data_IF_041258044668
#
_entry.id   IF_041258044668
#
_cell.length_a   1.000
_cell.length_b   1.000
_cell.length_c   1.000
_cell.angle_alpha   90.00
_cell.angle_beta   90.00
_cell.angle_gamma   90.00
#
_symmetry.space_group_name_H-M   'P 1'
#
loop_
_entity.id
_entity.type
_entity.pdbx_description
1 polymer ?
#
# COMPACT_ATOMS: atom_id res chain seq x y z
N UNK A 1 -26.03 8.18 -46.44
CA UNK A 1 -25.20 9.30 -45.82
C UNK A 1 -25.20 8.91 -44.15
N UNK A 2 -24.53 7.93 -43.60
CA UNK A 2 -24.77 7.65 -42.57
C UNK A 2 -23.99 8.43 -41.07
N UNK A 3 -24.27 8.81 -40.05
CA UNK A 3 -24.21 9.48 -38.97
C UNK A 3 -24.36 8.47 -37.58
N UNK A 4 -23.64 7.56 -36.76
CA UNK A 4 -23.52 6.73 -36.30
C UNK A 4 -24.11 6.98 -34.45
N UNK A 5 -25.41 7.41 -34.05
CA UNK A 5 -25.24 8.03 -32.76
C UNK A 5 -24.53 6.48 -31.98
N UNK A 6 -23.46 6.88 -31.03
CA UNK A 6 -23.02 6.17 -30.10
C UNK A 6 -23.23 6.14 -28.97
N UNK A 7 -24.14 4.96 -28.61
CA UNK A 7 -24.76 4.99 -27.23
C UNK A 7 -23.43 3.78 -26.74
N UNK A 8 -23.36 4.42 -25.57
CA UNK A 8 -22.35 4.08 -24.25
C UNK A 8 -23.29 3.26 -23.23
N UNK A 9 -23.17 2.01 -24.02
CA UNK A 9 -24.00 0.85 -22.96
C UNK A 9 -22.83 0.63 -21.39
N UNK A 10 -23.52 1.45 -20.31
CA UNK A 10 -22.64 1.26 -18.74
C UNK A 10 -23.48 -0.39 -18.74
N UNK A 11 -22.34 -1.44 -18.31
CA UNK A 11 -23.22 -2.76 -17.99
C UNK A 11 -22.91 -2.80 -16.76
N UNK A 12 -23.93 -2.50 -16.04
CA UNK A 12 -23.70 -3.02 -14.74
C UNK A 12 -24.79 -4.03 -14.51
N UNK A 13 -23.03 -5.00 -14.15
CA UNK A 13 -23.62 -7.04 -13.76
C UNK A 13 -23.94 -6.43 -12.32
N UNK A 14 -25.22 -7.14 -12.18
CA UNK A 14 -25.79 -6.95 -10.36
C UNK A 14 -25.08 -8.07 -9.76
N UNK A 15 -24.20 -8.02 -8.87
CA UNK A 15 -24.12 -8.64 -7.65
C UNK A 15 -25.26 -9.34 -7.03
N UNK A 16 -26.15 -9.97 -6.96
CA UNK A 16 -27.07 -10.76 -5.79
C UNK A 16 -26.26 -11.58 -4.75
N UNK A 17 -26.45 -10.62 -4.08
CA UNK A 17 -25.11 -10.74 -2.55
C UNK A 17 -26.37 -11.67 -1.63
N UNK A 18 -26.18 -13.28 -1.87
CA UNK A 18 -26.46 -14.15 -0.70
C UNK A 18 -26.27 -14.02 0.43
N UNK A 19 -27.22 -12.97 1.24
CA UNK A 19 -27.04 -13.11 2.38
C UNK A 19 -26.27 -14.57 3.33
N UNK A 20 -25.47 -14.94 4.09
CA UNK A 20 -25.15 -15.85 5.33
C UNK A 20 -24.95 -14.88 6.18
N UNK A 21 -25.87 -15.63 6.91
CA UNK A 21 -25.72 -14.98 8.45
C UNK A 21 -25.17 -16.21 9.10
N UNK A 22 -23.83 -16.38 8.95
CA UNK A 22 -22.25 -17.05 10.28
C UNK A 22 -22.08 -16.49 10.44
N UNK A 23 -22.07 -17.06 11.84
CA UNK A 23 -21.26 -17.18 12.99
C UNK A 23 -19.97 -16.44 12.82
N UNK A 24 -19.21 -15.34 12.28
CA UNK A 24 -17.77 -15.27 11.71
C UNK A 24 -16.91 -15.72 12.84
N UNK A 25 -16.54 -17.03 12.79
CA UNK A 25 -15.35 -17.19 13.30
C UNK A 25 -14.67 -16.65 12.64
N UNK A 26 -13.88 -15.00 13.33
CA UNK A 26 -13.09 -14.78 12.59
C UNK A 26 -11.90 -14.67 12.61
N UNK A 27 -11.43 -15.28 11.34
CA UNK A 27 -10.20 -15.76 10.69
C UNK A 27 -8.99 -15.25 11.27
N UNK A 28 -7.82 -15.80 11.76
CA UNK A 28 -6.89 -14.85 11.83
C UNK A 28 -5.99 -14.73 11.02
N UNK A 29 -6.28 -14.77 9.71
CA UNK A 29 -5.58 -14.33 8.63
C UNK A 29 -6.63 -13.63 8.21
N UNK A 30 -6.42 -12.27 7.85
CA UNK A 30 -6.66 -11.24 6.76
C UNK A 30 -5.64 -10.82 5.92
N UNK A 31 -6.34 -10.95 4.45
CA UNK A 31 -5.67 -10.29 3.58
C UNK A 31 -6.13 -8.53 2.61
N UNK A 32 -5.89 -8.11 2.86
CA UNK A 32 -5.57 -6.42 2.40
C UNK A 32 -4.69 -5.78 1.10
N UNK A 33 -5.07 -4.88 0.85
CA UNK A 33 -4.63 -4.38 -0.20
C UNK A 33 -5.22 -2.95 -0.56
N UNK A 34 -3.79 -2.07 -0.95
CA UNK A 34 -3.58 -0.51 -1.37
C UNK A 34 -2.78 -0.51 -2.67
N UNK A 35 -3.60 0.75 -3.21
CA UNK A 35 -3.01 0.80 -4.31
C UNK A 35 -3.15 3.35 -4.34
N UNK A 36 -2.48 3.61 -4.70
CA UNK A 36 -1.80 5.20 -4.97
C UNK A 36 -1.84 5.36 -6.34
N UNK A 37 -2.30 5.96 -6.66
CA UNK A 37 -2.01 6.46 -8.32
C UNK A 37 -2.36 7.82 -8.13
N UNK A 38 -1.27 8.87 -8.62
CA UNK A 38 -1.25 9.98 -9.10
C UNK A 38 -0.49 10.76 -10.22
N UNK A 39 -0.96 11.83 -10.37
CA UNK A 39 -0.51 12.42 -11.45
C UNK A 39 -0.01 14.51 -10.80
N UNK A 40 0.94 14.71 -10.73
CA UNK A 40 1.43 15.82 -10.93
C UNK A 40 2.26 16.74 -11.64
N UNK A 41 2.14 18.06 -11.62
CA UNK A 41 3.20 18.96 -12.55
C UNK A 41 3.91 19.62 -11.60
N UNK A 42 5.17 19.93 -12.21
CA UNK A 42 6.03 21.21 -11.13
C UNK A 42 6.49 21.88 -12.61
N UNK A 43 6.41 23.57 -11.81
CA UNK A 43 6.68 24.47 -12.62
C UNK A 43 8.31 24.40 -13.62
N UNK A 44 8.81 23.76 -12.25
CA UNK A 44 10.37 23.89 -12.90
C UNK A 44 10.88 22.55 -13.66
N UNK A 45 9.68 22.04 -14.23
CA UNK A 45 9.98 20.78 -15.50
C UNK A 45 11.48 20.22 -14.87
N UNK A 46 11.26 19.66 -14.54
CA UNK A 46 12.71 18.68 -14.27
C UNK A 46 13.02 17.34 -15.60
N UNK A 47 14.20 18.08 -15.90
CA UNK A 47 14.65 17.13 -17.76
C UNK A 47 14.50 15.74 -17.60
N UNK A 48 14.41 14.83 -16.23
CA UNK A 48 14.28 13.44 -16.40
C UNK A 48 12.44 12.78 -15.50
N UNK A 49 11.25 13.85 -15.57
CA UNK A 49 10.65 13.76 -15.35
C UNK A 49 10.26 13.32 -13.63
N UNK A 50 11.94 13.38 -12.87
CA UNK A 50 12.07 12.92 -11.93
C UNK A 50 12.55 14.29 -10.79
N UNK A 51 11.83 14.41 -9.60
CA UNK A 51 11.84 14.92 -8.46
C UNK A 51 13.23 15.15 -7.84
N UNK A 52 13.64 16.42 -6.70
CA UNK A 52 15.21 16.00 -6.13
C UNK A 52 14.69 14.91 -5.19
N UNK A 53 16.23 14.64 -5.24
CA UNK A 53 16.68 12.82 -4.32
C UNK A 53 16.00 12.27 -3.34
N UNK A 54 15.22 14.09 -2.48
CA UNK A 54 15.21 13.74 -0.74
C UNK A 54 13.43 13.66 -0.76
N UNK A 55 12.77 13.93 -2.19
CA UNK A 55 11.59 13.28 -2.63
C UNK A 55 10.88 12.39 -2.74
N UNK A 56 10.57 10.92 -1.29
CA UNK A 56 10.54 10.03 -1.38
C UNK A 56 9.05 8.99 -1.78
N UNK A 57 8.29 9.73 -1.83
CA UNK A 57 6.86 9.31 -2.13
C UNK A 57 6.67 10.72 -3.48
N UNK A 58 5.80 10.49 -4.12
CA UNK A 58 5.00 10.97 -5.87
C UNK A 58 6.76 11.68 -6.33
N UNK A 59 7.27 10.64 -6.36
CA UNK A 59 8.76 11.13 -6.80
C UNK A 59 8.94 11.71 -8.25
N UNK A 60 8.01 10.90 -9.12
CA UNK A 60 8.25 11.78 -10.48
C UNK A 60 6.70 12.81 -10.88
N UNK A 61 7.05 13.06 -12.49
CA UNK A 61 6.37 14.39 -12.57
C UNK A 61 5.97 14.36 -14.33
N UNK A 62 4.96 15.12 -14.56
CA UNK A 62 4.58 15.00 -15.77
C UNK A 62 4.31 13.71 -16.10
N UNK A 63 3.37 12.89 -15.88
CA UNK A 63 3.29 11.59 -16.03
C UNK A 63 2.27 11.03 -14.99
N UNK A 64 1.56 9.81 -14.81
CA UNK A 64 0.40 9.32 -14.12
C UNK A 64 1.40 8.20 -13.86
N UNK A 65 1.53 7.58 -12.58
CA UNK A 65 2.48 6.58 -12.12
C UNK A 65 1.71 6.11 -10.89
N UNK A 66 2.27 5.11 -9.80
CA UNK A 66 1.54 4.59 -9.04
C UNK A 66 2.55 4.60 -7.70
N UNK A 67 2.12 5.52 -6.63
CA UNK A 67 3.29 5.98 -5.67
C UNK A 67 3.48 4.44 -5.09
N UNK A 68 2.48 3.71 -4.40
CA UNK A 68 2.35 2.56 -3.85
C UNK A 68 1.52 2.07 -4.13
N UNK A 69 1.98 0.55 -4.19
CA UNK A 69 1.00 -0.35 -4.35
C UNK A 69 0.88 -1.59 -3.47
N UNK A 70 0.50 -2.10 -2.89
CA UNK A 70 0.58 -3.16 -1.97
C UNK A 70 -0.23 -4.40 -2.08
N UNK A 71 -0.07 -5.70 -1.60
CA UNK A 71 -0.88 -6.46 -1.10
C UNK A 71 -0.37 -7.28 -0.26
N UNK A 72 -1.06 -7.29 1.60
CA UNK A 72 -0.85 -7.64 2.44
C UNK A 72 -2.17 -8.65 3.31
N UNK A 73 -1.00 -10.05 3.85
CA UNK A 73 -1.62 -10.97 4.97
C UNK A 73 -1.09 -10.44 6.07
N UNK A 74 -2.11 -10.59 6.75
CA UNK A 74 -1.76 -9.75 8.09
C UNK A 74 -2.07 -11.24 9.02
N UNK A 75 -1.52 -12.05 9.91
CA UNK A 75 -2.34 -13.38 10.78
C UNK A 75 -1.60 -12.69 12.12
N UNK A 76 -2.52 -12.91 13.06
CA UNK A 76 -2.96 -12.68 14.24
C UNK A 76 -3.78 -13.35 14.83
N UNK A 77 -3.55 -14.13 16.10
CA UNK A 77 -3.40 -15.06 16.78
C UNK A 77 -3.57 -14.13 18.32
N UNK A 78 -3.70 -14.96 19.59
CA UNK A 78 -3.59 -14.71 20.84
C UNK A 78 -2.32 -14.48 21.60
N UNK A 79 -1.19 -14.89 20.66
CA UNK A 79 -0.08 -15.38 21.24
C UNK A 79 1.24 -14.88 19.73
N UNK A 80 0.57 -14.80 18.52
CA UNK A 80 1.23 -14.71 17.47
C UNK A 80 0.85 -13.56 16.53
N UNK A 81 1.23 -12.59 16.03
CA UNK A 81 0.88 -11.91 14.91
C UNK A 81 2.72 -12.14 14.12
N UNK A 82 1.55 -11.96 12.75
CA UNK A 82 2.74 -12.12 11.62
C UNK A 82 2.17 -11.10 10.36
N UNK A 83 2.92 -10.73 9.82
CA UNK A 83 2.71 -9.54 8.45
C UNK A 83 3.98 -9.73 7.30
N UNK A 84 3.16 -9.99 6.03
CA UNK A 84 4.20 -9.87 4.91
C UNK A 84 3.40 -8.83 3.76
N UNK A 85 3.83 -8.10 3.25
CA UNK A 85 3.33 -7.31 2.59
C UNK A 85 4.16 -6.77 0.91
N UNK A 86 3.78 -7.09 -0.10
CA UNK A 86 4.55 -7.21 -1.21
C UNK A 86 4.29 -5.83 -1.57
N UNK A 87 5.19 -5.17 -2.11
CA UNK A 87 4.80 -3.86 -2.42
C UNK A 87 5.57 -3.27 -3.98
N UNK A 88 4.64 -2.35 -4.71
CA UNK A 88 5.13 -2.06 -5.70
C UNK A 88 5.14 -0.30 -6.22
N UNK A 89 5.59 0.43 -6.96
CA UNK A 89 5.64 1.77 -7.43
C UNK A 89 6.60 2.28 -7.21
N UNK A 90 6.82 3.40 -7.60
CA UNK A 90 7.84 4.59 -7.52
C UNK A 90 8.21 4.87 -5.79
N UNK A 91 7.38 4.45 -5.00
CA UNK A 91 8.32 4.01 -3.29
C UNK A 91 8.68 3.33 -3.51
N UNK A 92 8.86 2.32 -3.93
CA UNK A 92 9.83 1.08 -3.15
C UNK A 92 10.59 1.42 -4.36
N UNK A 93 10.60 2.17 -5.55
CA UNK A 93 11.90 2.31 -6.28
C UNK A 93 12.93 3.50 -5.89
N UNK A 94 12.43 4.10 -4.61
CA UNK A 94 13.36 5.46 -4.36
C UNK A 94 13.58 5.28 -2.98
N UNK A 95 12.77 4.28 -1.83
CA UNK A 95 13.05 4.40 -0.30
C UNK A 95 13.72 3.03 -0.65
N UNK A 96 13.60 1.61 -1.57
CA UNK A 96 14.00 0.41 -1.14
C UNK A 96 14.99 0.20 -3.01
N UNK A 97 15.54 1.12 -2.81
CA UNK A 97 16.54 1.11 -4.21
C UNK A 97 17.81 0.39 -3.60
N UNK A 98 18.61 0.50 -2.73
CA UNK A 98 19.65 -0.36 -2.02
C UNK A 98 19.30 -1.95 -1.79
N UNK A 99 18.29 -2.23 -1.88
CA UNK A 99 18.15 -3.89 -1.68
C UNK A 99 17.79 -4.82 -3.03
N UNK A 100 18.45 -5.59 -2.60
CA UNK A 100 18.96 -6.24 -4.13
C UNK A 100 17.62 -7.30 -4.78
N UNK A 101 17.39 -7.83 -5.82
CA UNK A 101 16.52 -7.93 -6.82
C UNK A 101 14.75 -8.03 -6.28
N UNK A 102 14.44 -9.06 -6.01
CA UNK A 102 12.99 -8.93 -5.16
C UNK A 102 13.20 -8.66 -3.90
N UNK A 103 14.07 -8.63 -3.50
CA UNK A 103 13.63 -8.05 -1.56
C UNK A 103 13.31 -6.01 -1.65
N UNK A 104 13.72 -5.63 -2.53
CA UNK A 104 13.16 -4.40 -2.91
C UNK A 104 11.82 -4.19 -2.70
N UNK A 105 10.66 -4.87 -2.96
CA UNK A 105 9.64 -5.07 -3.50
C UNK A 105 9.01 -6.08 -1.77
N UNK A 106 9.39 -6.20 -1.12
CA UNK A 106 8.86 -6.27 0.48
C UNK A 106 9.25 -5.40 0.91
N UNK A 107 7.69 -4.69 1.33
CA UNK A 107 7.45 -3.44 2.18
C UNK A 107 7.33 -3.70 3.37
N UNK A 108 6.58 -4.92 3.56
CA UNK A 108 6.58 -5.24 5.20
C UNK A 108 6.58 -6.95 5.63
N UNK A 109 7.50 -7.42 6.55
CA UNK A 109 8.12 -8.93 7.00
C UNK A 109 8.19 -9.12 8.01
N UNK A 110 7.52 -8.93 9.22
CA UNK A 110 7.44 -9.08 10.55
C UNK A 110 6.83 -10.19 11.35
N UNK A 111 7.76 -10.38 12.52
CA UNK A 111 6.92 -11.44 13.39
C UNK A 111 6.63 -10.88 14.83
N UNK A 112 5.94 -11.41 15.21
CA UNK A 112 5.58 -10.79 16.64
C UNK A 112 5.26 -11.89 17.45
N UNK A 113 5.61 -11.94 18.78
CA UNK A 113 5.19 -13.27 19.66
C UNK A 113 5.11 -12.26 21.04
N UNK A 114 3.78 -12.87 21.79
CA UNK A 114 3.27 -12.30 22.87
C UNK A 114 3.90 -12.90 23.99
N UNK A 115 4.74 -12.20 25.00
CA UNK A 115 5.31 -12.42 26.20
C UNK A 115 4.26 -12.85 27.73
N UNK A 116 3.79 -12.35 27.53
CA UNK A 116 2.97 -11.56 29.17
C UNK A 116 1.84 -12.53 28.97
N UNK A 117 0.90 -13.58 29.65
CA UNK A 117 -0.40 -13.82 29.43
C UNK A 117 -1.65 -12.96 29.93
N UNK A 118 -1.24 -11.86 30.72
CA UNK A 118 -1.64 -10.94 31.92
C UNK A 118 -1.49 -9.79 30.71
N UNK A 119 -0.59 -9.06 30.32
CA UNK A 119 -0.11 -7.92 29.53
C UNK A 119 -0.35 -7.64 28.21
N UNK A 120 -0.45 -7.12 27.34
CA UNK A 120 -0.29 -6.98 26.28
C UNK A 120 1.32 -6.10 25.73
N UNK A 121 2.16 -6.99 26.07
CA UNK A 121 3.83 -7.12 25.95
C UNK A 121 4.44 -7.76 24.54
N UNK A 122 4.72 -7.49 23.66
CA UNK A 122 5.07 -8.44 22.41
C UNK A 122 6.62 -7.76 22.06
N UNK A 123 6.91 -8.87 21.31
CA UNK A 123 8.58 -8.69 20.92
C UNK A 123 8.32 -8.62 19.26
N UNK A 124 8.22 -7.72 18.05
CA UNK A 124 8.42 -7.96 17.43
C UNK A 124 10.19 -8.03 16.61
N UNK A 125 10.19 -8.56 15.49
CA UNK A 125 11.38 -8.73 15.02
C UNK A 125 10.87 -9.04 13.16
N UNK A 126 11.34 -8.15 12.05
CA UNK A 126 11.99 -8.10 10.95
C UNK A 126 11.43 -6.68 10.26
N UNK A 127 11.34 -6.76 9.26
CA UNK A 127 10.93 -4.93 7.99
C UNK A 127 9.79 -4.76 8.60
N UNK A 128 9.46 -4.00 9.63
CA UNK A 128 8.67 -3.01 10.79
C UNK A 128 8.49 -1.82 9.88
N UNK A 129 7.39 -1.20 10.11
CA UNK A 129 6.90 -0.19 9.06
C UNK A 129 7.74 1.02 9.83
N UNK A 130 7.95 2.28 9.53
CA UNK A 130 8.97 3.48 9.97
C UNK A 130 7.48 3.86 10.88
N UNK A 131 7.81 3.81 12.21
CA UNK A 131 7.02 4.71 13.43
C UNK A 131 7.63 6.18 13.92
N UNK A 132 8.34 7.07 12.53
CA UNK A 132 8.23 7.80 12.94
C UNK A 132 7.66 9.02 12.60
N UNK A 133 7.14 10.16 13.48
CA UNK A 133 6.44 11.04 13.27
C UNK A 133 4.90 10.83 12.98
N UNK A 134 3.66 11.61 12.70
CA UNK A 134 2.58 11.23 12.00
C UNK A 134 2.47 11.22 10.45
N UNK A 135 3.47 10.78 9.83
CA UNK A 135 3.64 10.58 8.58
C UNK A 135 3.66 8.91 8.23
N UNK A 136 3.48 8.10 6.89
CA UNK A 136 3.59 7.00 6.24
C UNK A 136 3.77 7.10 5.08
N UNK A 137 4.02 5.70 5.06
CA UNK A 137 4.12 5.80 3.33
C UNK A 137 2.92 5.61 2.35
N UNK A 138 1.89 5.49 3.31
CA UNK A 138 0.49 5.37 2.76
C UNK A 138 -0.30 6.70 2.82
N UNK A 139 -0.46 7.49 2.04
CA UNK A 139 -0.61 8.91 2.00
C UNK A 139 -1.36 9.14 2.46
N UNK A 140 -2.67 7.61 2.02
CA UNK A 140 -4.22 8.45 2.90
C UNK A 140 -3.72 8.37 4.70
N UNK A 141 -2.96 8.02 5.03
CA UNK A 141 -2.49 8.39 6.41
C UNK A 141 -2.42 9.48 6.72
N UNK A 142 -1.85 10.12 5.62
CA UNK A 142 -1.42 11.39 6.18
C UNK A 142 -1.73 12.99 6.04
N UNK A 143 -1.66 13.59 6.68
CA UNK A 143 -2.39 15.17 6.36
C UNK A 143 -1.93 16.12 5.25
N UNK A 144 -0.49 15.34 5.16
CA UNK A 144 -0.42 15.95 3.47
C UNK A 144 -0.02 14.74 2.13
N UNK A 145 -0.34 15.32 1.04
CA UNK A 145 0.31 13.87 0.00
C UNK A 145 1.70 13.84 0.26
N UNK A 146 2.43 14.50 0.30
CA UNK A 146 3.77 14.22 0.71
C UNK A 146 4.25 14.17 1.64
N UNK A 147 4.92 13.14 2.10
CA UNK A 147 5.73 12.67 3.26
C UNK A 147 7.26 13.81 3.43
N UNK A 148 8.06 14.08 4.22
CA UNK A 148 9.00 14.95 4.14
C UNK A 148 10.13 14.07 4.87
#
# INVERSE_FOLDING_TARGET
MGKKVSILTFLMLGAASTLYAQEETKSPLKISGYAEVYYQYDFNNPKNNTRPGFVYSHSRNNEVNLNLGFVKANYETEKLRANVALGVGTYMNSNYAAETGVLKNIYEANVGVKISKNKNLWIDAGILPSHIGFESAVSKDCFTLTRS
#
